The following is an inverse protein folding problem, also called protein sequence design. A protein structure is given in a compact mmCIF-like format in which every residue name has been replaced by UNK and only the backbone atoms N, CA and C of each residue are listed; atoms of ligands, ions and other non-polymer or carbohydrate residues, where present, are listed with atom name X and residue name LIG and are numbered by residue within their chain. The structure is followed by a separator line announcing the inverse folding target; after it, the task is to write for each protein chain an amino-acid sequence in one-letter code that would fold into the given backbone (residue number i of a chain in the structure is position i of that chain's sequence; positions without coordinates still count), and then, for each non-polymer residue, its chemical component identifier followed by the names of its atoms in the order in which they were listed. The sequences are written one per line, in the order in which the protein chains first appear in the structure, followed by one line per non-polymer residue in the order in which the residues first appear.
data_IF_758166723157
#
_entry.id   IF_758166723157
#
_cell.length_a   1.000
_cell.length_b   1.000
_cell.length_c   1.000
_cell.angle_alpha   90.00
_cell.angle_beta   90.00
_cell.angle_gamma   90.00
#
_symmetry.space_group_name_H-M   'P 1'
#
loop_
_entity.id
_entity.type
_entity.pdbx_description
1 polymer ?
#
# COMPACT_ATOMS: atom_id res chain seq x y z
N UNK A 1 7.82 40.21 18.27
CA UNK A 1 7.16 40.91 17.06
C UNK A 1 6.73 40.54 16.11
N UNK A 2 5.65 39.42 15.11
CA UNK A 2 5.84 39.13 14.07
C UNK A 2 5.30 40.27 12.83
N UNK A 3 5.80 40.49 11.95
CA UNK A 3 5.28 41.60 11.06
C UNK A 3 4.30 40.95 10.04
N UNK A 4 3.18 41.00 9.57
CA UNK A 4 2.22 40.15 9.20
C UNK A 4 2.65 39.58 7.34
N UNK A 5 1.96 38.35 7.17
CA UNK A 5 2.25 37.89 5.70
C UNK A 5 1.83 38.87 4.78
N UNK A 6 2.19 38.79 3.17
CA UNK A 6 1.63 39.79 2.18
C UNK A 6 1.79 38.46 1.03
N UNK A 7 0.61 37.94 0.98
CA UNK A 7 1.23 37.22 -0.42
C UNK A 7 -0.34 37.70 -1.75
N UNK A 8 1.21 38.48 -2.16
CA UNK A 8 0.88 38.93 -3.72
C UNK A 8 0.81 38.09 -4.74
N UNK A 9 -0.14 37.64 -5.47
CA UNK A 9 -0.97 36.69 -6.23
C UNK A 9 -0.90 37.93 -7.92
N UNK A 10 0.05 37.57 -8.39
CA UNK A 10 0.26 38.37 -9.68
C UNK A 10 0.13 36.99 -10.89
N UNK A 11 -1.25 37.24 -11.75
CA UNK A 11 -1.69 36.17 -12.43
C UNK A 11 -0.81 36.24 -13.98
N UNK A 12 0.07 37.52 -13.76
CA UNK A 12 0.24 37.63 -15.41
C UNK A 12 1.04 36.64 -16.48
N UNK A 13 1.79 36.02 -15.77
CA UNK A 13 3.16 34.99 -15.60
C UNK A 13 2.91 33.53 -15.19
N UNK A 14 2.33 33.84 -14.18
CA UNK A 14 1.91 31.60 -13.37
C UNK A 14 3.05 31.95 -12.33
N UNK A 15 3.63 32.91 -11.74
CA UNK A 15 4.12 33.08 -10.70
C UNK A 15 3.41 33.47 -9.37
N UNK A 16 3.97 32.24 -8.34
CA UNK A 16 2.92 32.69 -6.78
C UNK A 16 4.17 33.44 -5.96
N UNK A 17 3.89 34.37 -6.12
CA UNK A 17 5.10 34.99 -5.08
C UNK A 17 4.38 35.25 -3.44
N UNK A 18 4.78 34.16 -2.93
CA UNK A 18 4.49 33.61 -1.59
C UNK A 18 5.42 34.38 -0.46
N UNK A 19 5.59 36.30 -0.20
CA UNK A 19 6.02 36.12 1.13
C UNK A 19 5.53 36.10 2.34
N UNK A 20 7.09 35.23 2.52
CA UNK A 20 6.51 34.63 4.27
C UNK A 20 7.45 34.93 5.02
N UNK A 21 6.94 35.29 6.43
CA UNK A 21 8.44 35.61 7.34
C UNK A 21 9.20 36.89 7.11
N UNK A 22 8.17 38.45 7.09
CA UNK A 22 9.17 39.26 6.21
C UNK A 22 10.49 39.59 7.48
N UNK A 23 10.27 39.30 9.07
CA UNK A 23 11.09 39.76 9.72
C UNK A 23 10.93 38.04 11.06
N UNK A 24 11.79 38.57 11.26
CA UNK A 24 12.19 37.12 12.49
C UNK A 24 12.94 37.66 13.73
N UNK A 25 12.85 37.87 14.83
CA UNK A 25 13.61 38.25 15.88
C UNK A 25 13.78 37.09 16.65
N UNK A 26 15.13 36.82 16.55
CA UNK A 26 15.35 35.22 17.39
C UNK A 26 16.31 36.31 18.93
N UNK A 27 15.85 35.73 20.12
CA UNK A 27 16.73 36.31 20.80
C UNK A 27 18.30 35.71 21.35
N UNK A 28 19.10 36.75 21.10
CA UNK A 28 20.05 36.57 21.07
C UNK A 28 21.02 36.51 20.05
N UNK A 29 20.21 36.49 18.96
CA UNK A 29 20.82 36.35 17.19
C UNK A 29 20.90 37.67 16.55
N UNK A 30 20.06 38.82 17.03
CA UNK A 30 20.06 40.18 16.38
C UNK A 30 19.18 40.20 15.28
N UNK A 31 18.40 40.81 14.87
CA UNK A 31 17.05 40.80 13.90
C UNK A 31 18.05 40.65 12.69
N UNK A 32 16.54 39.36 12.13
CA UNK A 32 16.74 38.98 10.99
C UNK A 32 15.51 39.45 10.03
N UNK A 33 15.93 40.04 8.90
CA UNK A 33 14.79 40.19 7.85
C UNK A 33 15.07 38.95 6.77
N UNK A 34 13.42 38.01 6.14
CA UNK A 34 14.04 37.08 5.11
C UNK A 34 12.70 37.72 4.38
N UNK A 35 13.40 37.76 3.34
CA UNK A 35 12.31 37.56 1.97
C UNK A 35 12.35 36.41 0.87
N UNK A 36 11.18 35.53 0.85
CA UNK A 36 11.31 33.97 0.18
C UNK A 36 9.85 34.57 -0.64
N UNK A 37 10.67 34.01 -1.82
CA UNK A 37 9.84 33.74 -3.53
C UNK A 37 9.55 32.34 -3.68
N UNK A 38 8.33 31.71 -4.45
CA UNK A 38 8.28 30.42 -5.02
C UNK A 38 7.90 30.40 -6.08
N UNK A 39 7.95 29.53 -6.83
CA UNK A 39 7.45 29.69 -8.03
C UNK A 39 7.31 27.93 -8.43
N UNK A 40 6.55 27.72 -9.08
CA UNK A 40 6.16 26.51 -9.97
C UNK A 40 6.60 26.18 -11.23
N UNK A 41 7.61 25.65 -11.64
CA UNK A 41 8.68 25.73 -12.81
C UNK A 41 8.10 24.58 -13.98
N UNK A 42 7.25 23.43 -12.99
CA UNK A 42 6.15 22.65 -13.76
C UNK A 42 5.67 21.87 -12.61
N UNK A 43 4.68 21.13 -13.54
CA UNK A 43 3.83 20.61 -12.31
C UNK A 43 4.16 19.34 -11.00
N UNK A 44 6.06 18.87 -11.64
CA UNK A 44 6.73 18.35 -10.76
C UNK A 44 7.64 19.32 -10.18
N UNK A 45 8.57 20.29 -10.18
CA UNK A 45 9.32 21.34 -10.09
C UNK A 45 9.34 22.45 -9.58
N UNK A 46 9.51 22.58 -8.44
CA UNK A 46 9.23 24.17 -7.87
C UNK A 46 10.88 24.34 -7.40
N UNK A 47 10.61 26.22 -7.09
CA UNK A 47 11.73 26.45 -7.02
C UNK A 47 11.43 27.55 -5.97
N UNK A 48 12.52 27.63 -4.49
CA UNK A 48 12.23 28.74 -3.85
C UNK A 48 13.46 29.37 -3.78
N UNK A 49 13.46 30.82 -4.16
CA UNK A 49 14.53 31.71 -3.51
C UNK A 49 14.28 32.64 -2.79
N UNK A 50 15.23 33.09 -1.99
CA UNK A 50 15.34 33.87 -0.93
C UNK A 50 16.46 34.90 -0.19
N UNK A 51 16.08 36.05 0.05
CA UNK A 51 17.50 36.87 0.42
C UNK A 51 17.13 37.03 2.12
N UNK A 52 18.37 36.96 2.91
CA UNK A 52 18.20 37.49 4.13
C UNK A 52 18.89 38.24 4.48
N UNK A 53 19.07 39.40 5.40
CA UNK A 53 19.32 40.24 6.19
C UNK A 53 19.43 40.36 7.08
N UNK A 54 20.64 39.82 8.30
CA UNK A 54 20.92 39.80 9.94
C UNK A 54 21.34 41.25 10.14
N UNK A 55 21.18 41.68 10.73
CA UNK A 55 21.72 43.03 11.30
C UNK A 55 22.50 42.36 13.12
N UNK A 56 23.76 42.17 13.25
CA UNK A 56 24.76 42.26 14.58
C UNK A 56 25.68 42.73 15.10
N UNK A 57 25.11 43.87 16.17
CA UNK A 57 26.25 44.89 16.20
C UNK A 57 27.06 45.32 15.44
N UNK A 58 26.27 46.14 14.72
CA UNK A 58 26.81 47.30 13.71
C UNK A 58 27.85 46.06 12.14
N UNK A 59 27.25 44.71 12.51
CA UNK A 59 27.68 44.06 11.14
C UNK A 59 26.87 43.82 10.42
N UNK A 60 26.35 43.89 9.25
CA UNK A 60 25.31 43.81 8.32
C UNK A 60 25.62 42.48 7.35
N UNK A 61 24.83 41.43 7.85
CA UNK A 61 25.50 40.26 7.44
C UNK A 61 24.19 39.88 6.02
N UNK A 62 24.26 39.89 5.38
CA UNK A 62 23.59 39.56 3.99
C UNK A 62 24.09 37.71 3.82
N UNK A 63 22.38 37.56 2.99
CA UNK A 63 22.75 35.91 2.33
C UNK A 63 21.51 36.01 1.52
N UNK A 64 21.42 34.92 0.51
CA UNK A 64 20.72 34.71 -0.68
C UNK A 64 20.73 32.94 -0.40
N UNK A 65 19.71 32.36 -0.74
CA UNK A 65 18.88 31.25 -0.81
C UNK A 65 18.28 30.60 -1.91
N UNK A 66 18.80 30.05 -2.58
CA UNK A 66 18.26 29.53 -3.90
C UNK A 66 17.78 27.49 -3.67
N UNK A 67 17.01 27.18 -4.02
CA UNK A 67 16.26 26.02 -3.93
C UNK A 67 15.72 25.71 -4.75
N UNK A 68 16.38 24.23 -5.70
CA UNK A 68 15.02 23.53 -6.53
C UNK A 68 15.21 22.40 -6.24
N UNK A 69 13.73 22.21 -6.33
CA UNK A 69 13.19 20.36 -5.67
C UNK A 69 12.61 20.10 -7.01
N UNK A 70 12.71 18.69 -7.40
CA UNK A 70 12.10 18.02 -8.26
C UNK A 70 11.79 16.65 -8.19
N UNK A 71 10.57 16.41 -8.14
CA UNK A 71 9.79 15.01 -8.13
C UNK A 71 10.07 14.27 -9.00
N UNK A 72 10.95 13.22 -9.22
CA UNK A 72 11.60 12.16 -10.34
C UNK A 72 10.42 11.44 -11.23
N UNK A 73 9.77 10.62 -10.55
CA UNK A 73 8.92 10.09 -11.13
C UNK A 73 7.72 9.70 -10.58
N UNK A 74 6.32 9.14 -11.52
CA UNK A 74 5.03 8.69 -11.05
C UNK A 74 5.05 7.33 -10.30
N UNK A 75 6.18 6.48 -10.26
CA UNK A 75 5.85 5.04 -9.87
C UNK A 75 6.85 4.74 -8.62
N UNK A 76 8.17 5.17 -8.94
CA UNK A 76 9.31 5.67 -8.02
C UNK A 76 8.80 6.70 -7.09
N UNK A 77 8.35 6.95 -5.92
CA UNK A 77 8.48 8.22 -5.63
C UNK A 77 9.97 8.78 -4.78
N UNK A 78 10.65 9.21 -6.11
CA UNK A 78 12.00 10.28 -5.58
C UNK A 78 11.92 11.55 -5.99
N UNK A 79 12.50 12.25 -4.93
CA UNK A 79 12.45 13.20 -4.77
C UNK A 79 14.31 13.84 -4.97
N UNK A 80 14.65 14.77 -6.03
CA UNK A 80 15.69 15.17 -5.95
C UNK A 80 15.64 16.83 -5.48
N UNK A 81 16.79 17.24 -5.03
CA UNK A 81 16.47 18.58 -4.26
C UNK A 81 18.20 19.16 -4.72
N UNK A 82 17.96 20.27 -4.83
CA UNK A 82 19.27 21.08 -5.23
C UNK A 82 19.21 22.58 -4.52
N UNK A 83 20.10 22.53 -3.39
CA UNK A 83 20.29 23.62 -3.00
C UNK A 83 21.18 24.43 -2.37
N UNK A 84 20.98 26.09 -2.97
CA UNK A 84 22.32 26.81 -2.94
C UNK A 84 22.29 27.72 -1.74
N UNK A 85 22.74 27.73 -0.53
CA UNK A 85 22.97 29.28 -0.09
C UNK A 85 24.40 29.57 0.08
N UNK A 86 24.12 31.10 -0.04
CA UNK A 86 25.49 32.03 -0.10
C UNK A 86 25.11 33.09 0.59
N UNK A 87 26.65 33.49 1.96
CA UNK A 87 26.29 34.10 2.87
C UNK A 87 25.75 32.88 4.10
N UNK A 88 25.34 34.21 5.08
CA UNK A 88 25.94 34.12 6.51
C UNK A 88 25.27 32.81 7.47
N UNK A 89 25.79 32.03 8.18
CA UNK A 89 27.69 32.39 8.34
C UNK A 89 28.05 31.45 7.34
N UNK A 90 27.59 30.33 6.79
CA UNK A 90 28.52 30.06 6.00
C UNK A 90 27.54 29.32 4.29
N UNK A 91 28.25 29.70 3.31
CA UNK A 91 27.82 29.65 1.88
C UNK A 91 28.02 27.79 1.62
N UNK A 92 27.05 27.17 1.14
CA UNK A 92 27.04 25.48 0.81
C UNK A 92 26.41 25.47 -0.20
N UNK A 93 26.51 24.94 -1.22
CA UNK A 93 25.46 23.83 -2.17
C UNK A 93 25.17 22.37 -1.00
N UNK A 94 24.32 22.57 -1.57
CA UNK A 94 23.85 20.74 -1.11
C UNK A 94 22.61 20.16 -2.20
N UNK A 95 23.28 19.10 -3.07
CA UNK A 95 22.50 18.52 -3.86
C UNK A 95 21.59 16.78 -2.94
N UNK A 96 20.73 16.61 -3.01
CA UNK A 96 19.87 15.35 -2.12
C UNK A 96 18.93 14.57 -3.19
N UNK A 97 19.41 13.39 -2.69
CA UNK A 97 18.26 12.12 -3.72
C UNK A 97 17.89 11.79 -2.78
N UNK A 98 16.33 11.79 -2.46
CA UNK A 98 15.81 10.37 -2.06
C UNK A 98 15.04 9.40 -2.94
N UNK A 99 15.11 8.02 -2.67
CA UNK A 99 14.65 7.16 -3.61
C UNK A 99 13.73 6.51 -2.77
N UNK A 100 12.32 5.90 -2.89
CA UNK A 100 11.50 5.08 -2.19
C UNK A 100 12.19 4.01 -2.79
N UNK A 101 12.03 2.46 -1.92
CA UNK A 101 12.54 1.60 -2.31
C UNK A 101 11.40 0.60 -2.15
N UNK A 102 11.08 0.25 -0.81
CA UNK A 102 10.04 -0.80 -0.47
C UNK A 102 9.22 0.21 0.01
N UNK A 103 7.57 -0.58 0.37
CA UNK A 103 6.12 0.17 0.71
C UNK A 103 6.64 1.00 1.56
N UNK A 104 7.94 0.56 3.09
CA UNK A 104 8.63 1.36 4.18
C UNK A 104 9.51 1.69 4.20
N UNK A 105 10.56 1.81 3.09
CA UNK A 105 11.64 1.85 2.60
C UNK A 105 12.20 3.09 2.29
N UNK A 106 13.15 4.28 2.43
CA UNK A 106 13.64 5.28 1.74
C UNK A 106 14.96 5.22 1.95
N UNK A 107 15.77 5.61 1.03
CA UNK A 107 17.25 5.49 0.84
C UNK A 107 17.79 7.08 0.44
N UNK A 108 18.53 7.64 1.13
CA UNK A 108 18.57 9.20 1.08
C UNK A 108 20.16 8.94 0.97
N UNK A 109 20.92 9.84 -0.11
CA UNK A 109 22.13 10.08 -0.60
C UNK A 109 22.14 11.99 -0.22
N UNK A 110 22.94 11.76 -0.03
CA UNK A 110 23.15 14.09 0.03
C UNK A 110 24.82 14.49 -0.49
N UNK A 111 25.37 15.51 -0.73
CA UNK A 111 26.45 15.82 -0.57
C UNK A 111 26.12 17.69 -0.08
N UNK A 112 27.08 18.00 0.46
CA UNK A 112 27.13 19.22 1.30
C UNK A 112 28.72 19.87 0.87
N UNK A 113 28.73 20.97 -0.22
CA UNK A 113 29.73 21.50 -0.66
C UNK A 113 30.14 22.53 -0.12
N UNK A 114 30.89 23.26 0.73
CA UNK A 114 30.84 24.96 0.90
C UNK A 114 32.13 25.66 1.77
N UNK A 115 32.19 26.23 1.93
CA UNK A 115 33.38 27.40 2.61
C UNK A 115 33.68 26.71 3.78
N UNK A 116 32.99 25.82 5.03
CA UNK A 116 32.80 25.21 6.01
C UNK A 116 33.47 23.65 5.80
N UNK A 117 33.80 23.24 4.53
CA UNK A 117 34.50 21.61 3.50
C UNK A 117 33.11 21.16 3.01
N UNK A 118 33.30 19.83 2.94
CA UNK A 118 32.41 18.93 2.48
C UNK A 118 32.07 17.36 3.26
N UNK A 119 30.63 17.39 2.90
CA UNK A 119 30.27 16.37 4.10
C UNK A 119 29.35 16.11 3.19
N UNK A 120 29.61 14.51 3.21
CA UNK A 120 28.98 13.42 2.66
C UNK A 120 27.51 13.08 3.46
N UNK A 121 26.61 12.57 3.07
CA UNK A 121 25.31 12.20 3.90
C UNK A 121 24.86 10.73 2.94
N UNK A 122 25.20 9.75 3.55
CA UNK A 122 23.76 8.54 2.73
C UNK A 122 23.44 7.92 4.20
N UNK A 123 22.51 7.32 4.01
CA UNK A 123 21.29 6.67 4.67
C UNK A 123 20.13 5.57 4.09
N UNK A 124 19.27 5.33 5.75
CA UNK A 124 18.50 4.70 5.36
C UNK A 124 17.22 5.01 6.11
N UNK A 125 15.49 5.60 5.87
CA UNK A 125 15.37 5.60 6.75
C UNK A 125 13.46 4.28 6.57
N UNK A 126 13.47 3.40 7.49
CA UNK A 126 12.90 2.51 7.80
C UNK A 126 11.15 2.70 8.66
N UNK A 127 10.02 2.71 7.51
CA UNK A 127 9.09 3.23 9.10
C UNK A 127 8.79 1.54 9.63
N UNK A 128 8.74 1.51 10.61
CA UNK A 128 9.06 0.30 11.64
C UNK A 128 7.13 0.09 11.94
N UNK A 129 6.27 1.37 12.71
CA UNK A 129 4.58 1.05 12.55
C UNK A 129 4.42 2.55 11.84
N UNK A 130 3.25 2.61 11.73
CA UNK A 130 2.11 3.65 11.34
C UNK A 130 3.22 5.11 11.90
N UNK A 131 3.62 5.33 13.30
CA UNK A 131 3.69 6.38 13.64
C UNK A 131 5.27 6.41 14.37
N UNK A 132 5.98 5.18 13.75
CA UNK A 132 7.71 5.18 14.37
C UNK A 132 8.19 4.85 13.10
N UNK A 133 9.10 6.00 12.74
CA UNK A 133 10.36 5.77 11.13
C UNK A 133 11.64 5.82 12.65
N UNK A 134 12.18 4.76 12.06
CA UNK A 134 13.82 4.63 12.38
C UNK A 134 14.53 4.92 11.08
N UNK A 135 15.48 5.93 11.37
CA UNK A 135 16.58 6.08 10.65
C UNK A 135 18.08 6.33 10.63
N UNK A 136 18.72 5.30 9.96
CA UNK A 136 20.53 5.55 10.33
C UNK A 136 21.29 6.30 8.99
N UNK A 137 21.64 7.02 9.23
CA UNK A 137 22.59 8.05 8.73
C UNK A 137 23.93 8.17 8.69
N UNK A 138 25.04 7.51 7.68
CA UNK A 138 26.41 8.19 8.33
C UNK A 138 26.74 9.27 7.35
N UNK A 139 27.64 9.99 7.87
CA UNK A 139 28.06 11.02 7.40
C UNK A 139 29.87 11.52 7.71
N UNK A 140 30.38 11.70 6.62
CA UNK A 140 31.57 11.76 6.35
C UNK A 140 31.92 13.31 6.11
N UNK A 141 32.85 13.82 6.33
CA UNK A 141 33.69 15.33 5.64
C UNK A 141 33.83 16.14 7.09
N UNK A 142 34.21 17.16 6.46
CA UNK A 142 35.13 17.84 7.29
C UNK A 142 33.64 19.06 7.44
N UNK A 143 34.05 19.30 9.35
CA UNK A 143 34.87 19.15 10.29
C UNK A 143 34.13 18.17 10.86
N UNK A 144 33.17 17.48 10.66
CA UNK A 144 32.44 16.20 11.34
C UNK A 144 32.73 15.15 11.51
N UNK A 145 33.84 14.65 10.64
CA UNK A 145 34.99 13.35 10.57
C UNK A 145 33.86 12.39 10.11
N UNK A 146 33.85 11.09 10.85
CA UNK A 146 32.78 9.94 10.35
C UNK A 146 31.60 10.05 11.62
N UNK A 147 30.46 9.72 11.45
CA UNK A 147 29.67 10.14 12.16
C UNK A 147 27.88 9.37 12.14
N UNK A 148 27.93 8.55 12.47
CA UNK A 148 26.57 7.65 12.47
C UNK A 148 25.76 8.50 13.40
N UNK A 149 24.43 8.81 12.80
CA UNK A 149 23.03 9.53 13.44
C UNK A 149 21.80 8.42 13.15
N UNK A 150 21.83 7.78 14.17
CA UNK A 150 20.60 6.92 14.61
C UNK A 150 19.48 7.50 15.12
N UNK A 151 18.11 7.89 14.21
CA UNK A 151 17.23 9.03 14.48
C UNK A 151 15.87 7.78 14.47
N UNK A 152 15.08 8.36 15.80
CA UNK A 152 13.98 7.47 15.95
C UNK A 152 12.71 8.57 16.03
N UNK A 153 11.95 8.73 15.53
CA UNK A 153 10.75 9.95 15.35
C UNK A 153 9.57 8.77 16.01
N UNK A 154 9.13 9.09 16.37
CA UNK A 154 7.80 8.34 17.41
C UNK A 154 6.73 9.49 17.41
N UNK A 155 5.57 9.06 16.52
CA UNK A 155 5.07 10.00 17.05
C UNK A 155 5.29 11.86 16.64
N UNK A 156 5.24 12.66 17.74
CA UNK A 156 5.73 13.76 17.87
C UNK A 156 7.12 14.15 18.50
N UNK A 157 8.05 12.80 19.01
CA UNK A 157 9.17 13.00 19.86
C UNK A 157 10.10 12.62 18.82
N UNK A 158 10.97 13.05 18.71
CA UNK A 158 12.27 12.87 17.96
C UNK A 158 13.70 12.44 18.16
N UNK A 159 14.00 11.46 18.65
CA UNK A 159 14.87 11.26 19.61
C UNK A 159 16.54 10.84 18.27
N UNK A 160 17.75 11.27 18.21
CA UNK A 160 18.49 11.49 17.99
C UNK A 160 20.05 11.50 18.43
N UNK A 161 20.42 10.10 18.10
CA UNK A 161 21.42 9.43 18.68
C UNK A 161 23.23 9.80 17.66
N UNK A 162 23.70 10.87 17.86
CA UNK A 162 24.90 10.84 17.16
C UNK A 162 25.68 10.03 17.98
N UNK A 163 26.65 9.43 17.24
CA UNK A 163 27.69 8.19 17.89
C UNK A 163 29.13 8.87 16.67
N UNK A 164 29.85 9.96 17.18
CA UNK A 164 30.90 10.12 16.81
C UNK A 164 32.06 9.03 16.78
N UNK A 165 32.27 8.61 15.27
CA UNK A 165 33.72 7.38 15.16
C UNK A 165 34.98 7.78 15.27
N UNK A 166 35.19 8.63 14.22
CA UNK A 166 36.51 9.85 13.85
C UNK A 166 36.13 11.27 14.26
N UNK A 167 37.68 11.89 13.81
CA UNK A 167 36.74 13.34 13.91
C UNK A 167 38.11 13.53 12.77
N UNK A 168 38.88 12.81 12.09
CA UNK A 168 39.57 12.63 10.88
C UNK A 168 38.56 11.84 9.93
N UNK A 169 39.02 11.60 8.98
CA UNK A 169 38.21 10.87 7.80
C UNK A 169 39.09 9.25 7.24
N UNK A 170 38.98 8.60 8.47
CA UNK A 170 39.77 7.18 9.02
C UNK A 170 38.82 6.31 7.88
N UNK A 171 39.19 5.32 6.86
CA UNK A 171 38.41 4.62 6.20
C UNK A 171 38.04 3.78 7.00
N UNK A 172 38.86 2.58 7.55
CA UNK A 172 38.66 2.25 8.94
C UNK A 172 36.81 2.58 9.61
N UNK A 173 36.79 3.65 10.10
CA UNK A 173 35.75 4.13 10.62
C UNK A 173 34.42 3.84 9.79
N UNK A 174 34.55 4.56 8.12
CA UNK A 174 33.64 4.21 7.44
C UNK A 174 33.23 3.06 7.25
N UNK A 175 33.87 2.20 7.42
CA UNK A 175 33.91 0.68 7.22
C UNK A 175 32.98 0.49 8.51
N UNK A 176 33.24 0.50 9.76
CA UNK A 176 33.18 -0.30 10.51
C UNK A 176 31.20 0.54 10.93
N UNK A 177 31.34 1.69 11.21
CA UNK A 177 30.05 2.33 10.67
C UNK A 177 28.91 2.26 9.45
N UNK A 178 29.49 1.46 8.72
CA UNK A 178 28.51 0.64 7.25
C UNK A 178 27.86 -0.39 7.58
N UNK A 179 29.14 -1.49 8.04
CA UNK A 179 29.16 -2.81 7.94
C UNK A 179 28.18 -3.16 9.40
N UNK A 180 28.62 -2.85 10.47
CA UNK A 180 28.01 -3.00 11.39
C UNK A 180 26.95 -2.98 11.73
N UNK A 181 25.90 -1.82 11.07
CA UNK A 181 24.69 -1.39 11.02
C UNK A 181 23.96 -2.12 9.79
N UNK A 182 24.59 -2.34 9.08
CA UNK A 182 24.03 -3.34 8.18
C UNK A 182 23.91 -4.97 8.74
N UNK A 183 24.96 -5.14 9.43
CA UNK A 183 24.78 -6.64 9.62
C UNK A 183 24.19 -6.73 10.97
N UNK A 184 24.09 -5.72 11.86
CA UNK A 184 22.77 -5.86 12.97
C UNK A 184 21.84 -5.81 12.46
N UNK A 185 21.24 -4.46 11.51
CA UNK A 185 19.68 -4.95 10.80
C UNK A 185 19.60 -6.41 10.16
N UNK A 186 20.72 -6.74 9.59
CA UNK A 186 20.32 -8.44 8.67
C UNK A 186 19.87 -9.31 10.05
N UNK A 187 20.75 -9.12 10.86
CA UNK A 187 21.22 -10.24 12.33
C UNK A 187 19.50 -9.98 12.42
N UNK A 188 19.19 -8.75 13.11
CA UNK A 188 17.78 -8.78 14.09
C UNK A 188 16.73 -9.35 12.43
N UNK A 189 16.96 -8.80 11.28
CA UNK A 189 15.77 -9.22 10.31
C UNK A 189 15.66 -10.76 10.18
N UNK A 190 16.82 -11.76 10.35
CA UNK A 190 16.65 -12.48 10.23
C UNK A 190 15.94 -13.32 11.36
N UNK A 191 16.69 -12.95 12.93
CA UNK A 191 16.60 -13.59 13.84
C UNK A 191 15.28 -13.43 14.57
N UNK A 192 14.64 -12.16 14.35
CA UNK A 192 13.77 -11.32 15.51
C UNK A 192 12.60 -11.17 14.26
N UNK A 193 13.03 -10.47 13.27
CA UNK A 193 11.76 -10.08 12.70
C UNK A 193 10.77 -11.04 11.69
N UNK A 194 10.99 -11.74 10.50
CA UNK A 194 11.01 -13.43 10.18
C UNK A 194 10.65 -14.10 10.74
N UNK A 195 10.74 -14.32 11.66
CA UNK A 195 9.97 -15.32 12.15
C UNK A 195 8.18 -14.88 12.93
N UNK A 196 8.65 -13.81 13.65
CA UNK A 196 7.56 -12.93 14.24
C UNK A 196 6.30 -12.66 13.12
N UNK A 197 6.66 -11.90 11.64
CA UNK A 197 6.14 -11.89 10.59
C UNK A 197 5.39 -13.51 10.01
N UNK A 198 5.93 -14.34 10.21
CA UNK A 198 5.93 -16.15 9.71
C UNK A 198 4.49 -16.24 10.42
N UNK A 199 4.88 -16.16 11.72
CA UNK A 199 3.45 -16.80 13.10
C UNK A 199 2.01 -15.95 12.94
N UNK A 200 2.73 -14.31 12.63
CA UNK A 200 1.13 -13.73 12.26
C UNK A 200 0.44 -13.97 11.15
N UNK A 201 1.14 -13.98 9.79
CA UNK A 201 0.32 -14.67 8.31
C UNK A 201 0.08 -16.14 8.55
N UNK A 202 0.42 -17.25 9.55
CA UNK A 202 0.12 -18.76 9.62
C UNK A 202 -1.20 -18.33 10.73
N UNK A 203 -1.27 -17.32 11.94
CA UNK A 203 -2.44 -17.26 12.92
C UNK A 203 -3.75 -16.16 11.78
N UNK A 204 -3.23 -15.62 10.58
CA UNK A 204 -4.32 -15.10 10.12
C UNK A 204 -4.76 -16.19 8.60
N UNK A 205 -4.15 -16.86 8.44
CA UNK A 205 -4.57 -18.20 7.71
C UNK A 205 -5.56 -18.84 8.12
N UNK A 206 -4.60 -19.24 9.79
CA UNK A 206 -5.86 -20.18 10.69
C UNK A 206 -7.25 -19.50 11.02
N UNK A 207 -7.43 -18.41 11.03
CA UNK A 207 -7.71 -17.41 11.37
C UNK A 207 -8.83 -17.40 10.27
N UNK A 208 -8.96 -17.34 8.90
CA UNK A 208 -9.32 -17.64 7.94
C UNK A 208 -10.14 -18.95 7.45
N UNK A 209 -9.41 -19.52 7.77
CA UNK A 209 -9.98 -21.20 7.67
C UNK A 209 -11.35 -21.94 8.79
N UNK A 210 -11.49 -21.06 9.38
CA UNK A 210 -12.03 -20.75 11.16
C UNK A 210 -13.22 -20.00 10.37
N UNK A 211 -13.06 -19.24 10.27
CA UNK A 211 -13.87 -18.15 9.31
C UNK A 211 -15.12 -18.91 8.45
N UNK A 212 -14.46 -19.09 7.40
CA UNK A 212 -14.88 -20.62 6.13
C UNK A 212 -15.93 -21.63 6.86
N UNK A 213 -14.87 -22.45 7.59
CA UNK A 213 -15.52 -23.14 8.38
C UNK A 213 -16.79 -23.21 9.02
N UNK A 214 -17.36 -21.87 9.15
CA UNK A 214 -18.35 -21.74 10.13
C UNK A 214 -19.42 -21.36 9.19
N UNK A 215 -18.87 -20.60 8.02
CA UNK A 215 -20.05 -19.87 7.00
C UNK A 215 -20.83 -21.68 6.52
N UNK A 216 -19.64 -22.41 6.19
CA UNK A 216 -20.18 -23.54 5.32
C UNK A 216 -21.10 -24.48 6.34
N UNK A 217 -20.86 -24.24 7.54
CA UNK A 217 -21.73 -25.03 8.63
C UNK A 217 -22.83 -24.37 8.77
N UNK A 218 -22.65 -23.06 8.57
CA UNK A 218 -24.03 -22.24 8.83
C UNK A 218 -25.03 -22.42 7.61
N UNK A 219 -24.85 -22.09 6.47
CA UNK A 219 -25.24 -22.16 5.08
C UNK A 219 -25.44 -23.88 5.25
N UNK A 220 -24.63 -25.18 5.24
CA UNK A 220 -25.34 -26.35 5.12
C UNK A 220 -26.79 -26.63 6.33
N UNK A 221 -26.63 -25.95 7.35
CA UNK A 221 -27.99 -26.06 8.25
C UNK A 221 -29.02 -25.32 7.67
N UNK A 222 -28.78 -24.28 7.11
CA UNK A 222 -30.16 -23.72 6.66
C UNK A 222 -30.33 -24.23 4.90
N UNK A 223 -29.25 -25.01 4.44
CA UNK A 223 -29.82 -25.98 3.07
C UNK A 223 -31.02 -27.03 4.05
N UNK A 224 -30.09 -27.85 5.22
CA UNK A 224 -30.83 -28.77 5.94
C UNK A 224 -32.78 -28.76 6.15
N UNK A 225 -32.60 -27.13 6.85
CA UNK A 225 -33.63 -26.76 7.09
C UNK A 225 -34.71 -26.40 6.20
N UNK A 226 -34.30 -26.12 5.08
CA UNK A 226 -35.30 -25.83 3.64
C UNK A 226 -35.46 -26.82 3.49
N UNK A 227 -34.54 -28.09 2.90
CA UNK A 227 -35.03 -29.42 2.82
C UNK A 227 -36.28 -29.88 4.02
N UNK A 228 -36.07 -29.68 4.97
CA UNK A 228 -37.34 -30.17 6.24
C UNK A 228 -38.36 -29.90 6.07
N UNK A 229 -38.37 -28.03 5.56
CA UNK A 229 -39.46 -27.10 5.68
C UNK A 229 -40.40 -27.73 4.67
N UNK A 230 -39.87 -28.34 3.38
CA UNK A 230 -40.42 -28.76 1.76
C UNK A 230 -40.90 -29.93 1.78
N UNK A 231 -39.97 -30.88 2.78
CA UNK A 231 -40.90 -32.40 2.66
C UNK A 231 -42.15 -32.65 2.50
N UNK A 232 -42.80 -32.50 3.66
CA UNK A 232 -44.19 -33.10 3.76
C UNK A 232 -45.37 -32.32 2.70
N UNK A 233 -45.00 -31.32 2.10
CA UNK A 233 -45.43 -30.50 0.76
C UNK A 233 -44.66 -31.26 -0.10
N UNK A 234 -43.32 -31.67 -0.31
CA UNK A 234 -43.17 -32.51 -1.66
C UNK A 234 -43.76 -34.16 -1.43
N UNK A 235 -43.88 -34.76 -0.18
CA UNK A 235 -44.59 -35.98 -0.51
C UNK A 235 -46.01 -35.88 -0.84
N UNK A 236 -46.68 -34.80 -0.05
CA UNK A 236 -48.26 -34.53 -0.79
C UNK A 236 -48.12 -34.60 -2.19
N UNK A 237 -47.17 -33.83 -2.57
CA UNK A 237 -47.58 -33.27 -4.08
C UNK A 237 -47.15 -34.97 -5.06
N UNK A 238 -46.19 -35.33 -4.62
CA UNK A 238 -45.50 -36.77 -5.23
C UNK A 238 -46.86 -37.78 -5.21
N UNK A 239 -47.30 -38.17 -4.28
CA UNK A 239 -49.03 -38.89 -3.78
C UNK A 239 -50.38 -38.49 -4.63
N UNK A 240 -50.21 -37.05 -5.12
CA UNK A 240 -51.36 -36.68 -5.89
C UNK A 240 -51.00 -36.51 -7.37
N UNK A 241 -49.56 -36.34 -7.57
CA UNK A 241 -49.25 -36.52 -9.15
C UNK A 241 -49.21 -37.98 -9.44
N UNK A 242 -48.66 -38.93 -8.75
CA UNK A 242 -48.81 -40.57 -8.66
C UNK A 242 -50.22 -41.40 -9.21
N UNK A 243 -51.00 -40.87 -7.87
CA UNK A 243 -52.59 -41.22 -8.12
C UNK A 243 -52.82 -40.76 -9.69
N UNK A 244 -52.43 -39.58 -10.06
CA UNK A 244 -52.75 -39.50 -11.85
C UNK A 244 -52.14 -39.53 -13.07
N UNK A 245 -50.96 -40.40 -12.91
CA UNK A 245 -50.41 -40.72 -13.50
C UNK A 245 -49.45 -39.77 -13.98
N UNK A 246 -49.59 -38.77 -13.42
CA UNK A 246 -49.27 -37.23 -13.66
C UNK A 246 -47.56 -36.60 -13.87
N UNK A 247 -46.80 -35.89 -13.36
CA UNK A 247 -45.34 -35.62 -13.73
C UNK A 247 -44.74 -35.92 -12.56
N UNK A 248 -43.98 -36.63 -12.39
CA UNK A 248 -43.25 -37.00 -11.38
C UNK A 248 -41.85 -36.98 -11.74
N UNK A 249 -40.86 -36.14 -11.15
CA UNK A 249 -39.61 -35.65 -10.91
C UNK A 249 -38.36 -37.03 -10.59
N UNK A 250 -38.19 -37.80 -11.05
CA UNK A 250 -37.24 -38.92 -10.25
C UNK A 250 -35.72 -38.21 -9.73
N UNK A 251 -35.19 -37.83 -11.19
CA UNK A 251 -33.90 -37.50 -10.74
C UNK A 251 -33.71 -36.03 -12.02
N UNK A 252 -33.23 -34.93 -10.96
CA UNK A 252 -32.60 -33.38 -11.46
C UNK A 252 -31.29 -32.98 -11.02
N UNK A 253 -30.11 -33.01 -12.07
CA UNK A 253 -29.05 -32.76 -12.03
C UNK A 253 -28.11 -32.70 -12.79
N UNK A 254 -27.15 -32.21 -12.36
CA UNK A 254 -26.04 -31.28 -13.55
C UNK A 254 -25.04 -32.75 -13.91
N UNK A 255 -25.20 -33.07 -15.53
CA UNK A 255 -24.67 -34.14 -15.52
C UNK A 255 -23.24 -34.12 -16.33
N UNK A 256 -22.37 -34.67 -15.30
CA UNK A 256 -21.26 -35.18 -15.52
C UNK A 256 -20.48 -36.34 -16.03
N UNK A 257 -20.75 -36.74 -17.25
CA UNK A 257 -19.97 -38.02 -17.88
C UNK A 257 -18.47 -37.98 -18.07
N UNK A 258 -17.91 -37.71 -16.70
CA UNK A 258 -16.29 -38.08 -17.38
C UNK A 258 -15.93 -38.01 -15.79
N UNK A 259 -14.70 -39.02 -15.44
CA UNK A 259 -14.57 -39.09 -14.08
C UNK A 259 -13.49 -38.10 -13.20
N UNK A 260 -13.24 -37.18 -14.45
CA UNK A 260 -12.50 -36.01 -13.94
C UNK A 260 -12.75 -34.42 -14.43
N UNK A 261 -13.62 -33.73 -14.30
CA UNK A 261 -13.89 -32.03 -14.29
C UNK A 261 -15.34 -31.69 -13.49
N UNK A 262 -15.63 -30.85 -12.66
CA UNK A 262 -16.54 -30.66 -12.03
C UNK A 262 -17.69 -28.85 -12.44
N UNK A 263 -18.52 -28.99 -12.54
CA UNK A 263 -19.88 -27.97 -12.46
C UNK A 263 -19.75 -27.02 -13.01
N UNK A 264 -21.12 -25.78 -13.75
CA UNK A 264 -22.10 -26.48 -12.71
C UNK A 264 -23.93 -26.34 -13.83
N UNK A 265 -24.31 -25.33 -13.87
CA UNK A 265 -25.26 -24.57 -12.75
C UNK A 265 -26.46 -25.18 -13.02
N UNK A 266 -27.55 -24.55 -12.06
CA UNK A 266 -28.06 -23.69 -11.95
C UNK A 266 -27.81 -22.75 -10.36
N UNK A 267 -27.39 -21.53 -10.78
CA UNK A 267 -26.82 -21.39 -9.49
C UNK A 267 -27.77 -20.14 -8.75
N UNK A 268 -28.54 -20.41 -8.77
CA UNK A 268 -29.88 -19.84 -8.16
C UNK A 268 -31.00 -20.70 -7.20
N UNK A 269 -30.73 -21.97 -7.41
CA UNK A 269 -31.48 -22.54 -6.39
C UNK A 269 -30.68 -22.84 -5.02
N UNK A 270 -32.05 -22.81 -3.94
CA UNK A 270 -31.46 -22.92 -2.66
C UNK A 270 -31.10 -24.31 -2.20
N UNK A 271 -29.72 -23.83 -1.52
CA UNK A 271 -28.41 -25.18 -0.96
C UNK A 271 -27.77 -25.39 -2.14
N UNK A 272 -28.16 -25.29 -3.39
CA UNK A 272 -26.59 -25.52 -4.45
C UNK A 272 -25.65 -24.46 -4.46
N UNK A 273 -24.34 -25.24 -4.04
CA UNK A 273 -23.13 -24.33 -3.69
C UNK A 273 -22.43 -24.99 -4.97
N UNK A 274 -22.00 -23.52 -5.75
CA UNK A 274 -20.60 -23.64 -6.95
C UNK A 274 -19.34 -23.69 -6.88
N UNK A 275 -18.35 -24.47 -6.74
CA UNK A 275 -17.27 -24.39 -6.94
C UNK A 275 -16.41 -23.61 -8.19
N UNK A 276 -17.05 -23.33 -9.75
CA UNK A 276 -16.71 -22.90 -10.69
C UNK A 276 -17.35 -22.53 -11.27
N UNK A 277 -16.62 -20.82 -11.70
CA UNK A 277 -17.37 -20.19 -12.44
C UNK A 277 -17.75 -19.99 -13.87
N UNK A 278 -16.84 -20.08 -14.85
CA UNK A 278 -15.80 -19.71 -15.88
C UNK A 278 -16.63 -20.38 -16.77
N UNK A 279 -17.04 -21.98 -16.87
CA UNK A 279 -17.52 -22.76 -18.51
C UNK A 279 -18.91 -22.58 -18.83
N UNK A 280 -19.15 -23.36 -19.74
CA UNK A 280 -21.11 -24.05 -20.32
C UNK A 280 -21.16 -25.46 -19.73
N UNK A 281 -22.43 -25.21 -19.37
CA UNK A 281 -23.44 -26.06 -18.36
C UNK A 281 -24.53 -26.49 -18.61
N UNK A 282 -24.79 -27.92 -18.16
CA UNK A 282 -26.11 -28.28 -18.28
C UNK A 282 -26.69 -29.22 -17.38
N UNK A 283 -28.31 -29.02 -17.21
CA UNK A 283 -29.05 -29.63 -16.06
C UNK A 283 -29.66 -31.24 -16.82
N UNK A 284 -29.48 -32.39 -16.71
CA UNK A 284 -30.52 -33.52 -16.96
C UNK A 284 -31.76 -33.67 -16.01
N UNK A 285 -32.63 -33.61 -16.37
CA UNK A 285 -33.77 -34.07 -16.15
C UNK A 285 -34.12 -35.73 -16.44
N UNK A 286 -34.87 -36.35 -15.66
CA UNK A 286 -35.60 -37.84 -15.32
C UNK A 286 -36.88 -37.39 -15.09
N UNK A 287 -37.85 -37.88 -15.56
CA UNK A 287 -39.17 -38.05 -14.74
C UNK A 287 -39.73 -39.04 -15.69
N UNK A 288 -41.39 -38.98 -14.89
CA UNK A 288 -42.35 -40.05 -14.78
C UNK A 288 -43.19 -39.43 -15.71
N UNK A 289 -43.95 -39.77 -16.51
CA UNK A 289 -45.35 -38.96 -16.98
C UNK A 289 -45.64 -40.27 -18.07
N UNK A 290 -47.62 -40.65 -17.12
CA UNK A 290 -47.93 -41.54 -17.85
C UNK A 290 -47.25 -42.86 -17.83
N UNK A 291 -46.75 -43.02 -16.80
CA UNK A 291 -46.28 -44.38 -16.81
C UNK A 291 -45.40 -44.68 -17.72
N UNK A 292 -44.37 -43.60 -18.58
CA UNK A 292 -43.77 -43.79 -19.33
C UNK A 292 -42.34 -42.91 -19.07
N UNK A 293 -41.03 -43.18 -18.88
CA UNK A 293 -40.08 -42.53 -18.21
C UNK A 293 -39.73 -41.39 -19.67
N UNK A 294 -39.30 -40.67 -18.84
CA UNK A 294 -38.83 -39.37 -20.13
C UNK A 294 -37.38 -38.69 -19.27
N UNK A 295 -36.37 -38.32 -20.47
CA UNK A 295 -35.16 -38.03 -20.14
C UNK A 295 -34.26 -37.17 -21.09
N UNK A 296 -33.99 -35.78 -20.17
CA UNK A 296 -33.85 -34.67 -21.28
C UNK A 296 -32.37 -34.00 -20.52
N UNK A 297 -31.99 -33.08 -21.69
CA UNK A 297 -31.20 -32.03 -21.06
C UNK A 297 -31.30 -31.37 -21.48
N UNK A 298 -31.00 -30.21 -20.72
CA UNK A 298 -31.13 -28.55 -21.13
C UNK A 298 -30.06 -28.38 -20.82
N UNK A 299 -29.63 -26.83 -21.84
CA UNK A 299 -28.72 -25.55 -21.38
C UNK A 299 -28.88 -24.55 -19.93
N UNK A 300 -28.42 -24.18 -19.59
CA UNK A 300 -27.76 -23.16 -18.21
C UNK A 300 -29.03 -22.41 -18.15
N UNK A 301 -28.54 -21.03 -19.94
CA UNK A 301 -29.89 -20.61 -20.35
C UNK A 301 -31.41 -20.81 -20.77
N UNK A 302 -31.06 -22.50 -20.92
CA UNK A 302 -32.52 -23.00 -21.83
C UNK A 302 -33.91 -22.83 -20.60
N UNK A 303 -35.13 -22.42 -20.95
CA UNK A 303 -35.79 -22.50 -20.27
C UNK A 303 -36.52 -23.82 -20.23
N UNK A 304 -36.37 -24.72 -19.14
CA UNK A 304 -37.14 -26.04 -18.71
C UNK A 304 -38.62 -26.49 -19.56
N UNK A 305 -38.82 -27.31 -20.46
CA UNK A 305 -40.15 -27.08 -21.14
C UNK A 305 -40.43 -28.76 -20.97
N UNK A 306 -41.29 -28.95 -20.10
CA UNK A 306 -41.49 -30.79 -19.47
C UNK A 306 -43.24 -30.54 -19.48
N UNK A 307 -43.78 -31.72 -19.67
CA UNK A 307 -43.54 -33.01 -20.32
C UNK A 307 -43.29 -32.61 -21.74
N UNK A 308 -42.70 -33.73 -22.73
CA UNK A 308 -43.13 -33.71 -23.87
C UNK A 308 -42.82 -35.10 -24.48
N UNK A 309 -43.45 -35.43 -25.71
CA UNK A 309 -43.23 -37.16 -26.02
C UNK A 309 -41.80 -37.09 -26.50
N UNK A 310 -41.26 -36.19 -27.39
CA UNK A 310 -39.71 -36.15 -27.43
C UNK A 310 -38.73 -36.52 -26.43
N UNK A 311 -38.86 -36.30 -25.72
CA UNK A 311 -37.98 -36.40 -24.39
C UNK A 311 -38.22 -38.03 -23.58
N UNK A 312 -39.72 -38.97 -24.57
CA UNK A 312 -39.94 -40.18 -23.52
C UNK A 312 -38.42 -41.83 -24.21
N UNK A 313 -38.38 -42.20 -23.25
CA UNK A 313 -37.29 -43.50 -23.21
C UNK A 313 -37.70 -44.43 -24.27
N UNK A 314 -37.41 -45.00 -25.03
CA UNK A 314 -38.06 -46.56 -25.75
C UNK A 314 -37.16 -47.01 -25.32
N UNK A 315 -37.35 -48.21 -24.44
CA UNK A 315 -36.62 -49.43 -23.81
C UNK A 315 -36.50 -50.75 -25.11
N UNK A 316 -35.39 -50.53 -25.75
CA UNK A 316 -35.21 -51.41 -26.71
C UNK A 316 -34.95 -53.22 -25.74
#
# INVERSE_FOLDING_TARGET
MIVREASLRSKCIGYIIEFKDLAIFEAGNGPTLTLRAFTNLTQRSYVIGGIALRSEDNTLSAGLNCMIARQLDRHTIGKALITIQLGIPNSFALASYTRKLEKNTKLKGSVKTGTFGSLVEYGCERQISEHSKLAATMCIGMPVGVLVKIKLTRASQVYNFPINLSEEIHPAAIFYGTVVPVAVFWVVKVLIVNPFLKMEKEMESEANKVKYAKQMAEKKRDAENSIRLMQETCERILEYETSRNGLVIVNAGMDTWYPWVKESSKSNLSGFYDPCPEEEKMLRIRYLFRDAVHEVTFGDQEHVRIPKQSHKIHSS
#
